data_IF_734919863195
#
_entry.id   IF_734919863195
#
_cell.length_a   1.000
_cell.length_b   1.000
_cell.length_c   1.000
_cell.angle_alpha   90.00
_cell.angle_beta   90.00
_cell.angle_gamma   90.00
#
_symmetry.space_group_name_H-M   'P 1'
#
loop_
_entity.id
_entity.type
_entity.pdbx_description
1 polymer ?
#
# COMPACT_ATOMS: atom_id res chain seq x y z
N UNK A 1 11.24 -10.62 -33.36
CA UNK A 1 10.81 -11.06 -31.77
C UNK A 1 10.94 -9.78 -31.83
N UNK A 2 11.81 -8.32 -32.29
CA UNK A 2 11.51 -6.93 -31.66
C UNK A 2 9.64 -6.43 -31.35
N UNK A 3 9.65 -6.56 -32.81
CA UNK A 3 7.93 -6.42 -32.64
C UNK A 3 6.85 -6.95 -31.43
N UNK A 4 7.18 -8.26 -31.56
CA UNK A 4 6.27 -8.81 -30.43
C UNK A 4 6.64 -8.16 -29.09
N UNK A 5 8.12 -7.90 -28.48
CA UNK A 5 8.27 -7.14 -27.61
C UNK A 5 7.93 -5.83 -27.44
N UNK A 6 7.74 -4.96 -28.55
CA UNK A 6 7.16 -3.60 -28.49
C UNK A 6 5.80 -3.27 -28.43
N UNK A 7 5.10 -4.60 -28.76
CA UNK A 7 3.60 -4.68 -28.89
C UNK A 7 3.83 -4.66 -27.33
N UNK A 8 4.25 -5.82 -26.82
CA UNK A 8 3.51 -6.49 -25.61
C UNK A 8 3.93 -4.97 -24.06
N UNK A 9 4.98 -4.12 -24.28
CA UNK A 9 5.58 -3.40 -23.91
C UNK A 9 4.51 -2.53 -23.54
N UNK A 10 3.92 -1.83 -24.89
CA UNK A 10 2.58 -1.02 -25.25
C UNK A 10 1.52 -1.52 -24.46
N UNK A 11 0.67 -3.04 -24.69
CA UNK A 11 0.26 -3.68 -24.01
C UNK A 11 -0.17 -3.37 -22.68
N UNK A 12 1.09 -3.37 -22.06
CA UNK A 12 1.25 -3.10 -20.34
C UNK A 12 1.38 -1.99 -20.16
N UNK A 13 1.49 -1.37 -20.93
CA UNK A 13 1.81 0.33 -20.66
C UNK A 13 -0.25 0.44 -20.53
N UNK A 14 -0.64 0.49 -21.43
CA UNK A 14 -2.36 0.41 -21.26
C UNK A 14 -3.01 -0.18 -20.26
N UNK A 15 -2.36 -1.45 -19.50
CA UNK A 15 -3.23 -1.83 -18.75
C UNK A 15 -2.75 -1.71 -17.47
N UNK A 16 -1.16 -0.98 -17.51
CA UNK A 16 -0.39 -0.27 -16.14
C UNK A 16 -1.71 0.90 -15.60
N UNK A 17 -1.79 1.79 -16.54
CA UNK A 17 -2.73 2.70 -16.68
C UNK A 17 -4.74 2.17 -16.14
N UNK A 18 -4.89 1.60 -16.54
CA UNK A 18 -6.23 0.69 -16.96
C UNK A 18 -6.11 0.05 -14.22
N UNK A 19 -5.04 -0.50 -14.23
CA UNK A 19 -4.55 -0.95 -13.30
C UNK A 19 -4.57 -0.06 -12.33
N UNK A 20 -3.95 1.07 -12.39
CA UNK A 20 -3.82 2.15 -11.76
C UNK A 20 -4.79 3.28 -11.60
N UNK A 21 -5.99 3.52 -12.65
CA UNK A 21 -7.08 3.82 -12.29
C UNK A 21 -8.09 2.93 -11.29
N UNK A 22 -8.12 1.59 -11.91
CA UNK A 22 -9.45 1.02 -11.45
C UNK A 22 -8.74 0.55 -9.94
N UNK A 23 -7.25 0.61 -9.43
CA UNK A 23 -6.99 0.50 -8.37
C UNK A 23 -7.12 1.71 -7.02
N UNK A 24 -6.71 2.81 -7.83
CA UNK A 24 -7.04 3.53 -6.86
C UNK A 24 -8.49 4.31 -6.81
N UNK A 25 -9.01 3.96 -8.11
CA UNK A 25 -10.76 4.33 -7.12
C UNK A 25 -11.24 3.28 -6.62
N UNK A 26 -10.61 1.86 -6.56
CA UNK A 26 -11.30 0.83 -5.42
C UNK A 26 -10.66 1.57 -3.91
N UNK A 27 -9.57 1.69 -3.68
CA UNK A 27 -9.02 2.17 -2.96
C UNK A 27 -9.36 3.92 -2.07
N UNK A 28 -10.20 4.99 -2.89
CA UNK A 28 -10.57 6.27 -2.96
C UNK A 28 -11.63 5.54 -1.96
N UNK A 29 -12.30 4.98 -2.03
CA UNK A 29 -13.02 5.05 -0.81
C UNK A 29 -12.83 4.48 0.64
N UNK A 30 -11.87 4.00 0.91
CA UNK A 30 -11.40 3.96 2.25
C UNK A 30 -10.51 5.12 2.83
N UNK A 31 -10.00 5.91 2.01
CA UNK A 31 -9.18 7.40 3.04
C UNK A 31 -10.04 8.34 2.47
N UNK A 32 -11.13 8.39 1.51
CA UNK A 32 -11.88 9.36 1.20
C UNK A 32 -13.13 9.84 2.16
N UNK A 33 -13.88 8.30 3.07
CA UNK A 33 -15.13 8.29 3.62
C UNK A 33 -14.94 9.19 4.73
N UNK A 34 -13.95 9.25 5.53
CA UNK A 34 -14.16 10.22 6.75
C UNK A 34 -14.17 11.30 6.35
N UNK A 35 -13.64 11.85 5.40
CA UNK A 35 -13.18 13.50 5.04
C UNK A 35 -14.84 13.83 4.29
N UNK A 36 -15.50 13.07 3.40
CA UNK A 36 -16.81 13.01 3.20
C UNK A 36 -17.42 13.35 3.80
N UNK A 37 -17.89 12.36 4.67
CA UNK A 37 -18.65 11.55 5.52
C UNK A 37 -18.64 13.01 6.82
N UNK A 38 -17.82 13.65 7.15
CA UNK A 38 -17.81 14.50 8.28
C UNK A 38 -18.04 15.88 7.30
N UNK A 39 -17.72 16.21 6.41
CA UNK A 39 -17.88 17.63 5.29
C UNK A 39 -16.60 18.32 5.86
N UNK A 40 -15.67 17.73 6.08
CA UNK A 40 -14.42 18.34 6.78
C UNK A 40 -13.97 20.37 5.45
N UNK A 41 -14.32 19.77 4.45
CA UNK A 41 -13.89 20.53 2.78
C UNK A 41 -14.97 20.45 1.97
N UNK A 42 -15.05 21.04 1.11
CA UNK A 42 -15.73 21.11 -0.14
C UNK A 42 -15.30 19.45 -0.90
N UNK A 43 -16.11 19.09 -1.87
CA UNK A 43 -15.28 17.73 -2.32
C UNK A 43 -14.20 17.86 -3.63
N UNK A 44 -14.09 19.05 -4.15
CA UNK A 44 -12.86 19.39 -4.86
C UNK A 44 -11.41 19.58 -4.58
N UNK A 45 -11.93 20.33 -2.61
CA UNK A 45 -10.40 20.43 -1.84
C UNK A 45 -9.89 19.13 -1.41
N UNK A 46 -10.87 18.18 -1.10
CA UNK A 46 -10.87 16.62 -0.32
C UNK A 46 -9.94 15.71 -1.89
N UNK A 47 -10.73 15.77 -2.86
CA UNK A 47 -10.10 15.62 -3.95
C UNK A 47 -8.40 15.50 -4.44
N UNK A 48 -8.24 17.27 -4.26
CA UNK A 48 -6.88 17.25 -4.98
C UNK A 48 -5.84 17.45 -3.53
N UNK A 49 -6.41 17.22 -1.90
CA UNK A 49 -5.47 17.03 -0.94
C UNK A 49 -5.13 15.59 -1.21
N UNK A 50 -6.31 14.56 -1.37
CA UNK A 50 -6.07 12.92 -2.13
C UNK A 50 -5.13 12.64 -2.78
N UNK A 51 -5.20 13.77 -3.84
CA UNK A 51 -4.43 13.35 -5.04
C UNK A 51 -2.82 13.71 -4.97
N UNK A 52 -2.74 14.44 -4.41
CA UNK A 52 -1.74 15.45 -3.64
C UNK A 52 -0.90 14.22 -2.87
N UNK A 53 -1.65 14.31 -1.96
CA UNK A 53 -0.99 12.63 -1.07
C UNK A 53 -0.72 11.52 -1.67
N UNK A 54 -1.61 11.07 -2.65
CA UNK A 54 -0.88 9.76 -3.29
C UNK A 54 0.01 9.76 -4.12
N UNK A 55 0.47 10.89 -4.84
CA UNK A 55 1.23 11.73 -5.61
C UNK A 55 2.76 11.38 -4.56
N UNK A 56 2.50 11.81 -3.61
CA UNK A 56 3.91 12.06 -2.74
C UNK A 56 4.09 10.46 -2.13
N UNK A 57 3.31 9.94 -1.49
CA UNK A 57 3.61 8.21 -1.33
C UNK A 57 3.88 7.52 -2.04
N UNK A 58 3.44 7.93 -3.38
CA UNK A 58 3.88 7.08 -4.33
C UNK A 58 5.52 6.91 -4.70
N UNK A 59 5.69 8.24 -4.93
CA UNK A 59 7.33 8.90 -5.13
C UNK A 59 8.51 8.87 -4.03
N UNK A 60 7.62 7.93 -2.65
CA UNK A 60 8.27 8.02 -1.19
C UNK A 60 8.46 6.52 -1.71
N UNK A 61 7.30 5.56 -2.05
CA UNK A 61 7.43 4.15 -1.70
C UNK A 61 8.17 3.28 -2.40
N UNK A 62 9.72 3.66 -2.79
CA UNK A 62 10.41 2.86 -3.84
C UNK A 62 10.66 0.88 -3.11
N UNK A 63 10.36 0.80 -1.36
CA UNK A 63 10.58 -0.45 -0.77
C UNK A 63 9.85 -1.40 -1.24
N UNK A 64 8.33 -1.05 -1.89
CA UNK A 64 7.22 -2.32 -1.77
C UNK A 64 7.76 -2.90 -3.04
N UNK A 65 8.14 -2.27 -4.09
CA UNK A 65 8.38 -2.80 -5.55
C UNK A 65 9.50 -3.88 -5.51
N UNK A 66 10.46 -3.66 -5.04
CA UNK A 66 11.36 -5.10 -4.67
C UNK A 66 10.79 -6.02 -3.77
N UNK A 67 9.58 -5.65 -2.90
CA UNK A 67 9.37 -7.03 -1.96
C UNK A 67 8.20 -7.82 -2.82
N UNK A 68 7.45 -6.63 -3.90
CA UNK A 68 6.24 -7.67 -4.46
C UNK A 68 7.46 -8.20 -5.81
N UNK A 69 8.27 -7.86 -6.42
CA UNK A 69 9.24 -8.47 -7.39
C UNK A 69 10.08 -9.58 -6.87
N UNK A 70 10.48 -9.74 -5.91
CA UNK A 70 11.18 -11.04 -5.14
C UNK A 70 10.80 -11.48 -3.97
N UNK A 71 9.98 -11.18 -3.01
CA UNK A 71 9.11 -11.73 -2.06
C UNK A 71 8.21 -12.72 -2.38
N UNK A 72 7.82 -12.86 -3.69
CA UNK A 72 6.65 -13.90 -3.94
C UNK A 72 7.47 -15.01 -4.25
N UNK A 73 8.19 -14.95 -5.92
CA UNK A 73 8.46 -16.38 -6.64
C UNK A 73 9.91 -15.69 -6.58
N UNK A 74 10.92 -16.82 -7.02
CA UNK A 74 12.58 -16.67 -7.39
C UNK A 74 12.64 -16.08 -9.40
N UNK A 75 12.61 -15.11 -9.67
CA UNK A 75 12.47 -14.45 -10.99
C UNK A 75 13.47 -14.97 -11.57
N UNK A 76 14.46 -15.40 -11.06
CA UNK A 76 16.05 -16.19 -11.61
C UNK A 76 15.90 -17.51 -12.26
N UNK A 77 14.78 -18.34 -11.96
CA UNK A 77 14.08 -19.65 -11.88
C UNK A 77 13.28 -19.56 -13.43
N UNK A 78 13.00 -18.46 -13.65
CA UNK A 78 11.87 -18.11 -14.92
C UNK A 78 12.63 -17.24 -15.80
N UNK A 79 12.76 -17.77 -17.35
CA UNK A 79 12.85 -17.40 -18.37
C UNK A 79 12.29 -16.16 -18.25
N UNK A 80 12.60 -14.91 -18.90
CA UNK A 80 12.34 -13.44 -19.58
C UNK A 80 10.87 -13.73 -19.88
N UNK A 81 10.19 -14.23 -20.69
CA UNK A 81 8.94 -14.99 -21.53
C UNK A 81 8.06 -15.12 -20.49
N UNK A 82 8.34 -16.24 -19.94
CA UNK A 82 7.24 -16.71 -18.65
C UNK A 82 7.32 -15.84 -17.71
N UNK A 83 7.91 -14.90 -17.13
CA UNK A 83 7.91 -13.63 -16.52
C UNK A 83 6.82 -12.23 -16.66
N UNK A 84 7.13 -12.19 -18.23
CA UNK A 84 6.35 -11.45 -18.74
C UNK A 84 4.60 -12.37 -18.69
N UNK A 85 4.50 -13.52 -19.30
CA UNK A 85 3.14 -13.89 -18.91
C UNK A 85 2.72 -14.27 -17.71
N UNK A 86 3.46 -14.05 -16.61
CA UNK A 86 3.36 -14.07 -15.60
C UNK A 86 2.90 -12.98 -14.92
N UNK A 87 3.03 -11.54 -15.25
CA UNK A 87 2.79 -10.43 -15.27
C UNK A 87 1.67 -10.12 -15.84
N UNK A 88 1.63 -10.18 -17.14
CA UNK A 88 0.49 -9.96 -17.72
C UNK A 88 -0.94 -10.65 -17.63
N UNK A 89 -1.00 -12.15 -16.75
CA UNK A 89 -1.88 -12.55 -16.06
C UNK A 89 -2.87 -11.74 -15.12
N UNK A 90 -1.61 -11.72 -14.35
CA UNK A 90 -1.75 -11.11 -12.81
C UNK A 90 -2.37 -9.48 -13.48
N UNK A 91 -1.82 -8.67 -14.31
CA UNK A 91 -2.84 -7.19 -14.35
C UNK A 91 -4.05 -7.87 -15.13
N UNK A 92 -3.97 -8.61 -16.17
CA UNK A 92 -5.40 -8.36 -16.62
C UNK A 92 -6.09 -9.43 -15.47
N UNK A 93 -6.04 -10.01 -14.43
CA UNK A 93 -6.72 -10.37 -13.38
C UNK A 93 -7.31 -9.46 -12.48
N UNK A 94 -6.30 -8.98 -12.39
CA UNK A 94 -6.30 -7.57 -11.27
C UNK A 94 -7.43 -6.74 -12.17
N UNK A 95 -7.17 -6.52 -13.32
CA UNK A 95 -7.98 -5.37 -13.65
C UNK A 95 -9.85 -5.74 -13.47
N UNK A 96 -9.64 -7.28 -14.02
CA UNK A 96 -11.09 -7.55 -14.46
C UNK A 96 -11.82 -8.16 -12.81
N UNK A 97 -11.50 -8.27 -11.93
CA UNK A 97 -11.35 -8.64 -10.53
C UNK A 97 -11.46 -7.19 -9.74
N UNK A 98 -10.94 -6.15 -9.76
CA UNK A 98 -10.79 -5.08 -9.07
C UNK A 98 -12.60 -3.76 -9.91
N UNK A 99 -12.61 -4.48 -11.54
CA UNK A 99 -13.67 -3.85 -11.94
C UNK A 99 -14.99 -4.37 -11.37
N UNK A 100 -14.96 -5.76 -11.52
CA UNK A 100 -15.77 -6.47 -11.06
C UNK A 100 -16.30 -5.92 -9.70
N UNK A 101 -15.88 -5.95 -8.69
CA UNK A 101 -16.42 -5.22 -7.23
C UNK A 101 -16.64 -3.90 -7.34
N UNK A 102 -15.80 -2.90 -7.98
CA UNK A 102 -16.19 -1.86 -7.92
C UNK A 102 -17.37 -1.52 -8.52
N UNK A 103 -17.48 -1.96 -9.65
CA UNK A 103 -19.18 -1.92 -10.21
C UNK A 103 -20.40 -2.85 -9.29
N UNK A 104 -19.83 -3.66 -8.27
CA UNK A 104 -20.88 -3.44 -7.39
C UNK A 104 -20.76 -3.36 -6.22
N UNK A 105 -19.62 -1.73 -6.11
CA UNK A 105 -19.55 -1.19 -5.00
C UNK A 105 -19.09 -1.77 -3.59
N UNK A 106 -18.42 -2.72 -3.98
CA UNK A 106 -17.62 -3.74 -2.92
C UNK A 106 -16.18 -3.44 -3.11
N UNK A 107 -15.78 -3.08 -1.55
CA UNK A 107 -14.25 -2.62 -1.06
C UNK A 107 -13.63 -4.27 -1.36
N UNK A 108 -12.77 -4.13 -2.27
CA UNK A 108 -11.61 -5.30 -2.13
C UNK A 108 -10.37 -4.89 -1.94
N UNK A 109 -9.55 -5.91 -1.46
CA UNK A 109 -7.97 -5.49 -1.41
C UNK A 109 -6.81 -5.81 -2.50
N UNK A 110 -6.78 -4.72 -3.05
CA UNK A 110 -5.42 -4.67 -4.23
C UNK A 110 -4.22 -5.15 -3.70
N UNK A 111 -3.87 -5.45 -2.79
CA UNK A 111 -2.59 -6.22 -2.10
C UNK A 111 -3.29 -7.21 -2.25
N UNK A 112 -4.45 -8.11 -1.25
CA UNK A 112 -4.51 -9.21 -1.79
C UNK A 112 -4.65 -9.75 -3.15
N UNK A 113 -5.47 -8.96 -4.03
CA UNK A 113 -5.46 -9.65 -5.14
C UNK A 113 -4.22 -10.08 -6.14
N UNK A 114 -3.04 -8.42 -5.48
CA UNK A 114 -1.53 -8.43 -6.28
C UNK A 114 -1.29 -9.46 -5.84
N UNK A 115 -1.05 -9.90 -4.32
CA UNK A 115 -0.31 -11.11 -4.04
C UNK A 115 -0.53 -12.58 -4.33
N UNK A 116 -1.91 -12.74 -4.21
CA UNK A 116 -2.69 -14.10 -4.30
C UNK A 116 -2.35 -14.37 -6.23
N UNK A 117 -2.62 -13.29 -6.90
CA UNK A 117 -2.83 -13.21 -8.41
C UNK A 117 -1.28 -13.63 -8.60
N UNK A 118 -0.16 -12.65 -8.70
CA UNK A 118 1.37 -12.90 -8.72
C UNK A 118 1.84 -14.84 -8.13
N UNK A 119 1.25 -14.93 -7.00
CA UNK A 119 2.02 -16.54 -6.31
C UNK A 119 0.85 -17.77 -7.01
N UNK A 120 -0.40 -17.80 -7.17
CA UNK A 120 -1.22 -17.93 -8.20
C UNK A 120 -0.54 -18.15 -9.89
N UNK A 121 -0.32 -17.36 -10.42
CA UNK A 121 0.44 -17.40 -11.37
C UNK A 121 1.72 -18.04 -11.74
N UNK A 122 2.51 -17.62 -10.93
CA UNK A 122 4.35 -17.92 -10.88
C UNK A 122 3.73 -19.43 -9.76
N UNK A 123 2.63 -20.30 -9.61
CA UNK A 123 2.86 -21.46 -9.22
C UNK A 123 2.05 -22.12 -10.29
N UNK A 124 0.92 -21.68 -11.43
CA UNK A 124 0.85 -22.14 -12.36
C UNK A 124 2.11 -22.65 -13.77
N UNK A 125 2.47 -21.59 -13.48
CA UNK A 125 3.59 -21.70 -14.39
C UNK A 125 5.24 -22.32 -14.15
N UNK A 126 5.00 -22.77 -12.62
CA UNK A 126 6.21 -23.59 -12.31
C UNK A 126 5.83 -24.75 -12.51
N UNK A 127 4.05 -25.31 -12.23
CA UNK A 127 3.68 -26.69 -12.73
C UNK A 127 3.97 -27.14 -14.02
N UNK A 128 3.43 -25.95 -15.09
CA UNK A 128 3.86 -25.58 -16.59
C UNK A 128 5.34 -26.53 -16.99
N UNK A 129 6.57 -25.63 -16.13
CA UNK A 129 7.69 -26.23 -15.97
C UNK A 129 7.85 -27.70 -15.78
N UNK A 130 7.87 -28.22 -14.57
CA UNK A 130 7.68 -29.50 -14.29
C UNK A 130 7.38 -30.27 -14.61
N UNK A 131 6.01 -30.37 -15.29
CA UNK A 131 5.56 -31.24 -15.94
C UNK A 131 5.96 -31.34 -17.35
N UNK A 132 6.54 -29.85 -18.26
CA UNK A 132 7.43 -30.03 -19.50
C UNK A 132 8.99 -31.01 -19.10
N UNK A 133 9.58 -31.14 -17.74
CA UNK A 133 10.63 -30.98 -17.78
C UNK A 133 11.22 -32.38 -17.33
N UNK A 134 9.94 -32.98 -17.05
CA UNK A 134 9.62 -34.45 -15.63
C UNK A 134 9.87 -34.80 -14.63
N UNK A 135 10.31 -33.18 -13.79
CA UNK A 135 11.04 -33.18 -12.70
C UNK A 135 9.71 -33.63 -11.63
N UNK A 136 10.32 -33.83 -10.63
CA UNK A 136 9.08 -34.08 -9.39
C UNK A 136 8.38 -32.93 -9.21
N UNK A 137 7.18 -33.04 -8.61
CA UNK A 137 6.55 -32.13 -8.09
C UNK A 137 6.89 -31.13 -6.60
N UNK A 138 7.50 -32.01 -6.00
CA UNK A 138 8.39 -31.55 -4.93
C UNK A 138 9.72 -30.23 -5.13
N UNK A 139 9.82 -30.13 -6.48
CA UNK A 139 10.78 -29.27 -7.01
C UNK A 139 10.17 -27.76 -6.94
N UNK A 140 8.30 -27.81 -6.79
CA UNK A 140 7.73 -26.54 -6.78
C UNK A 140 8.31 -25.47 -5.76
N UNK A 141 8.71 -25.59 -4.67
CA UNK A 141 9.39 -24.96 -3.42
C UNK A 141 10.34 -24.16 -3.85
N UNK A 142 11.21 -24.58 -5.11
CA UNK A 142 12.52 -23.93 -5.87
C UNK A 142 11.66 -22.83 -6.93
N UNK A 143 10.93 -22.57 -7.28
CA UNK A 143 10.42 -21.48 -7.07
C UNK A 143 9.33 -20.58 -6.89
N UNK A 144 9.31 -20.91 -5.60
CA UNK A 144 8.26 -20.20 -4.91
C UNK A 144 8.90 -19.61 -3.84
N UNK A 145 8.95 -18.68 -3.17
CA UNK A 145 10.00 -17.87 -2.05
C UNK A 145 8.98 -18.33 -0.81
N UNK A 146 8.82 -19.51 -0.52
CA UNK A 146 7.68 -20.17 0.55
C UNK A 146 7.70 -19.13 1.70
N UNK A 147 8.80 -18.93 2.78
CA UNK A 147 9.09 -18.13 3.83
C UNK A 147 8.69 -17.36 4.11
N UNK A 148 8.95 -16.45 2.70
CA UNK A 148 8.48 -15.11 2.52
C UNK A 148 7.20 -14.80 2.02
N UNK A 149 6.60 -15.73 0.91
CA UNK A 149 5.42 -16.02 1.15
C UNK A 149 4.65 -16.19 2.06
N UNK A 150 4.51 -17.39 3.07
CA UNK A 150 4.05 -17.43 4.26
C UNK A 150 3.96 -16.40 4.89
N UNK A 151 5.24 -15.34 5.44
CA UNK A 151 5.05 -13.98 6.43
C UNK A 151 4.28 -13.17 5.43
N UNK A 152 4.19 -12.94 4.19
CA UNK A 152 3.55 -11.60 3.91
C UNK A 152 1.94 -11.94 3.77
N UNK A 153 1.96 -13.32 3.48
CA UNK A 153 0.12 -13.57 4.07
C UNK A 153 -0.15 -14.04 5.60
N UNK A 154 0.79 -14.33 6.52
CA UNK A 154 0.65 -13.92 8.12
C UNK A 154 0.22 -12.33 8.14
N UNK A 155 1.46 -11.41 7.67
CA UNK A 155 1.37 -9.90 7.37
C UNK A 155 -0.19 -9.65 7.40
N UNK A 156 -0.75 -10.43 6.20
CA UNK A 156 -2.14 -9.64 5.73
C UNK A 156 -3.37 -10.22 6.32
N UNK A 157 -3.76 -11.11 7.04
CA UNK A 157 -4.42 -11.68 8.31
C UNK A 157 -3.92 -10.91 9.18
N UNK A 158 -2.89 -10.81 9.95
CA UNK A 158 -2.46 -10.24 11.22
C UNK A 158 -3.02 -8.74 11.42
N UNK A 159 -2.64 -7.83 10.08
CA UNK A 159 -3.28 -6.27 9.89
C UNK A 159 -4.42 -6.46 10.34
N UNK A 160 -5.21 -7.07 9.79
CA UNK A 160 -6.62 -7.10 9.91
C UNK A 160 -7.12 -6.73 11.54
N UNK A 161 -6.66 -8.18 12.26
CA UNK A 161 -6.60 -8.55 13.79
C UNK A 161 -6.17 -7.12 14.57
N UNK A 162 -4.76 -6.86 13.99
CA UNK A 162 -4.36 -5.30 14.53
C UNK A 162 -4.77 -4.32 14.08
N UNK A 163 -5.68 -4.14 12.87
CA UNK A 163 -6.50 -2.55 12.90
C UNK A 163 -7.64 -2.82 13.82
N UNK A 164 -7.97 -3.97 13.97
CA UNK A 164 -9.62 -4.00 14.86
C UNK A 164 -8.93 -3.73 16.47
N UNK A 165 -8.06 -4.38 16.83
CA UNK A 165 -8.08 -3.73 17.92
C UNK A 165 -7.09 -2.92 18.45
N UNK A 166 -6.57 -2.14 17.55
CA UNK A 166 -5.43 -0.87 18.08
C UNK A 166 -6.97 0.32 17.86
N UNK A 167 -7.96 0.03 16.72
CA UNK A 167 -8.85 0.68 15.77
C UNK A 167 -10.12 1.02 17.36
N UNK A 168 -10.21 -0.53 17.91
CA UNK A 168 -10.80 -0.22 19.31
C UNK A 168 -10.08 0.17 20.19
N UNK A 169 -9.31 -0.20 20.48
CA UNK A 169 -8.36 0.65 21.91
C UNK A 169 -8.49 2.33 21.78
N UNK A 170 -8.30 2.83 20.59
CA UNK A 170 -8.04 4.22 20.23
C UNK A 170 -8.99 4.74 20.62
N UNK A 171 -10.53 3.71 19.56
CA UNK A 171 -11.91 4.06 20.07
C UNK A 171 -12.32 4.70 21.49
N UNK A 172 -11.93 3.42 22.40
CA UNK A 172 -12.06 3.76 23.77
C UNK A 172 -11.38 4.98 23.96
N UNK A 173 -9.82 5.38 24.06
CA UNK A 173 -9.80 6.55 24.78
C UNK A 173 -10.26 7.59 23.90
N UNK A 174 -10.35 8.02 22.88
CA UNK A 174 -11.43 9.12 22.64
C UNK A 174 -12.71 9.15 23.16
N UNK A 175 -13.64 8.23 23.22
CA UNK A 175 -14.38 7.75 24.10
C UNK A 175 -14.39 8.64 25.48
N UNK A 176 -13.37 8.09 25.88
CA UNK A 176 -13.39 8.47 27.54
C UNK A 176 -12.43 9.99 27.59
N UNK A 177 -12.14 10.52 26.55
CA UNK A 177 -11.57 11.77 26.48
C UNK A 177 -12.54 12.75 26.36
N UNK A 178 -13.61 12.36 25.17
CA UNK A 178 -14.54 14.13 24.60
C UNK A 178 -15.67 13.18 25.65
N UNK A 179 -16.15 12.27 26.14
CA UNK A 179 -17.77 11.69 26.39
C UNK A 179 -18.06 12.24 25.43
N UNK A 180 -19.83 12.16 26.26
CA UNK A 180 -21.08 12.75 25.09
C UNK A 180 -20.72 14.08 25.48
N UNK A 181 -19.84 15.26 26.05
CA UNK A 181 -19.51 16.33 25.27
C UNK A 181 -18.93 17.38 24.72
N UNK A 182 -18.52 16.29 23.47
CA UNK A 182 -17.59 16.44 22.50
C UNK A 182 -16.91 17.78 22.13
N UNK A 183 -18.48 18.89 21.98
CA UNK A 183 -18.36 20.66 21.49
C UNK A 183 -17.32 20.81 22.82
N UNK A 184 -17.34 21.15 23.73
CA UNK A 184 -16.81 22.04 24.76
C UNK A 184 -15.63 20.97 24.76
N UNK A 185 -15.37 20.03 24.63
CA UNK A 185 -14.03 19.83 24.86
C UNK A 185 -13.01 19.49 23.55
N UNK A 186 -13.69 19.83 22.80
CA UNK A 186 -12.79 19.91 21.14
C UNK A 186 -11.89 21.08 21.31
N UNK A 187 -12.76 21.75 21.66
CA UNK A 187 -12.16 23.17 21.86
C UNK A 187 -10.72 23.16 22.65
N UNK A 188 -10.59 22.37 23.76
CA UNK A 188 -9.36 22.48 24.17
C UNK A 188 -8.39 21.37 24.17
N UNK A 189 -8.91 19.97 23.83
CA UNK A 189 -8.11 19.07 23.47
C UNK A 189 -7.88 18.79 21.63
N UNK A 190 -8.98 19.73 21.07
CA UNK A 190 -8.66 19.04 19.08
C UNK A 190 -7.29 19.14 18.91
N UNK A 191 -6.86 20.13 19.19
CA UNK A 191 -5.44 20.84 18.73
C UNK A 191 -4.63 19.46 19.54
N UNK A 192 -4.10 19.16 20.09
CA UNK A 192 -3.55 18.15 21.00
C UNK A 192 -3.75 16.46 20.05
N UNK A 193 -4.76 16.19 19.88
CA UNK A 193 -5.56 14.76 19.55
C UNK A 193 -5.44 15.23 17.56
N UNK A 194 -5.21 16.04 17.22
CA UNK A 194 -5.12 16.85 15.78
C UNK A 194 -3.41 16.19 15.11
N UNK A 195 -2.92 17.08 16.37
CA UNK A 195 -1.43 17.40 16.45
C UNK A 195 -1.03 16.18 16.84
N UNK A 196 -1.16 15.19 17.91
CA UNK A 196 -0.54 13.77 17.60
C UNK A 196 -0.85 13.08 16.43
N UNK A 197 -2.30 13.02 15.57
CA UNK A 197 -2.46 12.66 14.58
C UNK A 197 -1.48 13.20 13.62
N UNK A 198 -0.84 14.41 12.79
CA UNK A 198 -0.51 15.08 12.26
C UNK A 198 1.39 14.39 12.64
N UNK A 199 1.69 14.47 14.06
CA UNK A 199 2.69 13.96 14.07
C UNK A 199 3.29 12.29 13.34
N UNK A 200 2.31 11.60 14.09
CA UNK A 200 2.43 10.16 13.98
C UNK A 200 2.36 9.59 11.91
N UNK A 201 1.45 10.41 11.51
CA UNK A 201 1.85 10.87 10.32
C UNK A 201 3.22 11.43 9.55
N UNK A 202 3.49 12.22 10.01
CA UNK A 202 4.80 12.73 9.78
C UNK A 202 6.36 12.02 10.40
N UNK A 203 6.15 10.98 11.13
CA UNK A 203 6.85 10.27 11.51
C UNK A 203 6.82 8.88 10.35
N UNK A 204 5.98 8.41 9.58
CA UNK A 204 5.92 7.30 8.71
C UNK A 204 6.10 7.90 7.32
N UNK A 205 6.38 9.48 7.18
CA UNK A 205 6.56 9.75 6.02
C UNK A 205 8.24 9.92 6.14
N UNK A 206 8.59 10.49 7.01
CA UNK A 206 10.03 10.82 7.21
C UNK A 206 10.88 9.72 7.41
N UNK A 207 10.23 8.81 8.50
CA UNK A 207 11.39 7.67 9.00
C UNK A 207 11.38 6.28 8.16
N UNK A 208 9.65 6.18 7.65
CA UNK A 208 9.96 4.84 6.84
C UNK A 208 9.64 5.42 5.19
N UNK A 209 9.16 6.24 5.19
CA UNK A 209 9.11 7.03 3.39
C UNK A 209 10.24 7.55 3.24
N UNK A 210 11.53 8.17 3.43
CA UNK A 210 12.49 8.47 2.99
C UNK A 210 13.90 7.94 3.49
N UNK A 211 13.75 6.81 4.16
CA UNK A 211 14.66 5.35 4.30
C UNK A 211 15.56 4.96 3.03
N UNK A 212 14.36 4.97 2.41
CA UNK A 212 15.01 4.06 0.71
C UNK A 212 14.40 4.94 -0.74
N UNK A 213 14.12 6.34 0.37
CA UNK A 213 13.64 7.06 -1.02
C UNK A 213 14.83 7.62 -1.85
N UNK A 214 14.53 7.61 -3.85
CA UNK A 214 15.85 8.37 -4.17
C UNK A 214 15.35 9.87 -3.93
N UNK A 215 14.69 9.88 -3.30
CA UNK A 215 15.25 12.03 -2.71
C UNK A 215 16.08 12.45 -1.88
N UNK A 216 16.50 11.81 -0.90
CA UNK A 216 17.07 12.15 0.24
C UNK A 216 18.49 11.21 -0.13
N UNK A 217 19.71 11.36 0.40
CA UNK A 217 21.23 11.00 0.57
C UNK A 217 21.32 10.03 1.34
N UNK A 218 22.14 8.61 1.99
CA UNK A 218 21.97 8.10 3.17
C UNK A 218 22.43 8.97 4.47
N UNK A 219 22.95 9.62 4.01
CA UNK A 219 24.19 11.20 4.88
C UNK A 219 22.90 11.66 5.47
N UNK A 220 22.17 12.53 4.33
CA UNK A 220 20.86 13.55 4.77
C UNK A 220 19.64 12.32 5.57
N UNK A 221 19.83 11.17 5.61
CA UNK A 221 18.56 10.32 6.20
C UNK A 221 19.27 10.54 7.42
N UNK A 222 20.54 9.81 7.76
CA UNK A 222 20.90 9.81 9.24
C UNK A 222 21.01 10.77 10.23
N UNK A 223 21.04 12.23 9.78
CA UNK A 223 20.30 13.24 9.90
C UNK A 223 19.07 13.38 10.34
N UNK A 224 18.19 13.28 9.54
CA UNK A 224 17.00 13.17 9.86
C UNK A 224 16.61 12.27 11.27
N UNK A 225 17.31 11.03 11.12
CA UNK A 225 16.87 9.95 11.74
C UNK A 225 17.58 10.50 13.29
N UNK A 226 18.45 10.92 13.47
CA UNK A 226 19.27 10.90 15.05
C UNK A 226 18.40 12.52 15.19
N UNK A 227 17.57 13.48 14.62
CA UNK A 227 17.27 14.63 15.08
C UNK A 227 15.63 14.06 15.47
N UNK A 228 15.44 12.97 14.49
CA UNK A 228 13.91 12.71 14.76
C UNK A 228 12.89 12.82 16.02
N UNK A 229 13.57 12.70 16.70
CA UNK A 229 12.96 12.84 18.46
C UNK A 229 12.50 14.57 18.52
N UNK A 230 13.49 15.47 18.25
CA UNK A 230 13.18 16.81 17.88
C UNK A 230 12.54 17.10 16.96
N UNK A 231 12.68 16.53 16.15
CA UNK A 231 11.06 17.23 14.89
C UNK A 231 10.10 16.87 15.10
N UNK A 232 9.76 15.71 15.69
CA UNK A 232 8.47 15.01 15.82
C UNK A 232 7.82 15.75 17.25
N UNK A 233 8.45 16.61 18.31
CA UNK A 233 7.92 17.26 19.27
C UNK A 233 8.05 18.88 19.03
N UNK A 234 8.90 19.50 18.26
CA UNK A 234 8.62 20.63 17.52
C UNK A 234 7.22 20.96 16.80
N UNK A 235 7.17 19.46 15.97
CA UNK A 235 5.87 19.64 14.99
C UNK A 235 4.65 19.08 15.56
N UNK A 236 4.72 18.20 16.77
CA UNK A 236 3.80 18.49 17.74
C UNK A 236 3.46 19.55 18.63
N UNK A 237 4.11 20.57 18.54
CA UNK A 237 3.76 21.88 19.39
C UNK A 237 3.13 22.35 18.42
N UNK A 238 3.86 22.69 17.12
CA UNK A 238 3.45 23.96 15.80
C UNK A 238 1.73 23.21 15.85
N UNK A 239 1.71 21.97 15.29
CA UNK A 239 0.73 21.34 14.69
C UNK A 239 -0.60 21.63 15.99
N UNK A 240 -0.15 21.49 17.05
CA UNK A 240 -1.07 21.62 18.37
C UNK A 240 -1.45 22.83 18.54
N UNK A 241 -0.72 24.21 18.16
CA UNK A 241 -1.16 25.79 18.47
C UNK A 241 -1.94 25.66 17.01
N UNK A 242 -1.75 25.38 15.90
CA UNK A 242 -2.27 25.82 14.39
C UNK A 242 -4.00 25.19 14.54
N UNK A 243 -4.24 24.19 15.27
CA UNK A 243 -4.99 23.60 15.19
C UNK A 243 -6.29 23.53 16.22
N UNK A 244 -5.99 24.54 17.12
CA UNK A 244 -6.23 25.14 18.42
C UNK A 244 -7.22 26.19 18.48
#
# INVERSE_FOLDING_TARGET
MDYIYTGLIIIFFLLTISTLIVGVSNDAVNFLNSALGSRAASFRIIMLIAAAGILVGAISSSGMMEVARKGLFHPDKFMFNEVMLIFFAVMVTNILLLDFFNTFGMPTSTTVSLVFGILGSAVSMSVIKIINSDAPFSSIGNYINSDKVLAIITGILLSVVLAFAIGAFVQWITRIIYTFRYERKMKYSGGIFGGLSLVAILYFLLIKGLKDSALVSPEQFQQIDSNTGWILLISFLVFTVILQ
#
